data_IF_605686502789
#
_entry.id   IF_605686502789
#
_cell.length_a   1.000
_cell.length_b   1.000
_cell.length_c   1.000
_cell.angle_alpha   90.00
_cell.angle_beta   90.00
_cell.angle_gamma   90.00
#
_symmetry.space_group_name_H-M   'P 1'
#
loop_
_entity.id
_entity.type
_entity.pdbx_description
1 polymer ?
#
# COMPACT_ATOMS: atom_id res chain seq x y z
N UNK A 1 -18.72 -11.86 3.31
CA UNK A 1 -18.48 -11.20 4.15
C UNK A 1 -19.05 -10.77 5.17
N UNK A 2 -18.65 -10.47 6.52
CA UNK A 2 -19.23 -9.84 7.82
C UNK A 2 -19.08 -8.47 8.06
N UNK A 3 -19.34 -7.45 8.26
CA UNK A 3 -19.24 -6.22 8.45
C UNK A 3 -19.51 -5.90 9.71
N UNK A 4 -19.21 -5.21 10.18
CA UNK A 4 -19.47 -4.41 11.56
C UNK A 4 -19.03 -3.10 11.85
N UNK A 5 -20.01 -1.90 12.20
CA UNK A 5 -19.99 -0.05 12.35
C UNK A 5 -20.08 -0.04 13.23
N UNK A 6 -19.53 0.96 14.11
CA UNK A 6 -20.10 1.73 15.09
C UNK A 6 -19.40 3.48 14.86
N UNK A 7 -20.41 4.15 15.85
CA UNK A 7 -20.41 5.49 15.75
C UNK A 7 -20.05 6.06 17.13
N UNK A 8 -18.86 6.91 16.99
CA UNK A 8 -18.91 7.66 17.98
C UNK A 8 -18.85 9.57 17.79
N UNK A 9 -19.71 10.09 18.78
CA UNK A 9 -19.84 11.20 18.88
C UNK A 9 -18.56 12.41 18.84
N UNK A 10 -18.24 13.42 18.60
CA UNK A 10 -17.07 14.47 18.82
C UNK A 10 -17.33 14.44 20.41
N UNK A 11 -16.05 14.69 20.88
CA UNK A 11 -15.82 15.31 22.09
C UNK A 11 -16.40 16.64 22.24
N UNK A 12 -16.85 17.18 23.00
CA UNK A 12 -17.58 18.30 23.52
C UNK A 12 -18.34 18.61 22.36
N UNK A 13 -19.41 18.25 21.60
CA UNK A 13 -20.17 18.72 20.95
C UNK A 13 -21.45 17.44 21.44
N UNK A 14 -22.52 17.70 21.32
CA UNK A 14 -23.82 16.98 21.31
C UNK A 14 -24.38 16.92 20.10
N UNK A 15 -25.12 16.00 19.40
CA UNK A 15 -25.87 15.88 18.76
C UNK A 15 -27.09 15.61 19.13
N UNK A 16 -27.98 16.99 17.75
CA UNK A 16 -29.38 16.61 18.27
C UNK A 16 -30.14 15.13 18.36
N UNK A 17 -30.92 15.54 19.67
CA UNK A 17 -31.05 14.00 20.15
C UNK A 17 -32.68 13.91 18.95
N UNK A 18 -32.76 12.28 18.80
CA UNK A 18 -33.10 11.91 17.30
C UNK A 18 -32.86 11.63 16.06
N UNK A 19 -31.42 12.03 15.88
CA UNK A 19 -30.97 11.71 14.84
C UNK A 19 -30.78 10.16 14.66
N UNK A 20 -30.77 9.78 13.35
CA UNK A 20 -30.86 8.25 13.28
C UNK A 20 -29.75 8.46 12.18
N UNK A 21 -28.84 7.10 12.38
CA UNK A 21 -27.92 6.97 11.11
C UNK A 21 -28.00 5.65 11.06
N UNK A 22 -28.11 5.91 9.30
CA UNK A 22 -28.41 4.24 8.68
C UNK A 22 -26.90 3.90 7.64
N UNK A 23 -26.56 2.75 7.77
CA UNK A 23 -25.39 2.36 6.63
C UNK A 23 -25.87 1.42 5.76
N UNK A 24 -25.84 1.99 4.80
CA UNK A 24 -26.39 1.47 3.27
C UNK A 24 -24.83 0.72 2.36
N UNK A 25 -24.93 -0.46 2.29
CA UNK A 25 -23.79 -0.90 1.71
C UNK A 25 -24.70 -0.86 0.13
N UNK A 26 -23.78 -0.78 -0.66
CA UNK A 26 -23.78 -0.58 -2.33
C UNK A 26 -22.89 -1.78 -2.95
N UNK A 27 -23.48 -2.03 -4.02
CA UNK A 27 -22.57 -3.27 -4.67
C UNK A 27 -21.76 -2.25 -5.68
N UNK A 28 -20.67 -2.68 -6.30
CA UNK A 28 -19.89 -1.62 -6.96
C UNK A 28 -21.03 -1.45 -8.26
N UNK A 29 -21.48 -2.74 -9.09
CA UNK A 29 -22.27 -2.27 -9.95
C UNK A 29 -23.26 -1.03 -10.18
N UNK A 30 -23.55 -0.75 -8.34
CA UNK A 30 -24.57 0.55 -8.48
C UNK A 30 -24.52 1.35 -8.15
N UNK A 31 -22.84 1.19 -7.48
CA UNK A 31 -22.36 2.77 -6.75
C UNK A 31 -22.26 3.78 -8.07
N UNK A 32 -22.47 3.91 -9.38
CA UNK A 32 -22.15 5.08 -9.81
C UNK A 32 -23.37 5.44 -10.03
N UNK A 33 -24.47 4.74 -9.91
CA UNK A 33 -26.07 5.06 -10.11
C UNK A 33 -26.02 5.56 -9.21
N UNK A 34 -25.43 5.28 -7.67
CA UNK A 34 -26.06 5.85 -6.49
C UNK A 34 -25.19 7.07 -6.57
N UNK A 35 -24.04 6.91 -6.89
CA UNK A 35 -23.14 8.47 -6.81
C UNK A 35 -23.40 9.21 -7.65
N UNK A 36 -24.22 9.33 -8.76
CA UNK A 36 -24.78 9.69 -9.83
C UNK A 36 -25.71 11.00 -8.62
N UNK A 37 -26.69 10.63 -8.11
CA UNK A 37 -28.07 11.18 -7.21
C UNK A 37 -27.22 12.36 -6.46
N UNK A 38 -27.82 13.44 -7.09
CA UNK A 38 -27.53 14.73 -6.24
C UNK A 38 -28.04 14.25 -4.61
N UNK A 39 -29.32 14.03 -4.62
CA UNK A 39 -29.64 13.44 -3.14
C UNK A 39 -29.44 12.43 -2.25
N UNK A 40 -28.32 13.28 -1.32
CA UNK A 40 -27.65 11.92 -0.30
C UNK A 40 -28.93 10.80 0.02
N UNK A 41 -30.07 11.19 0.66
CA UNK A 41 -31.35 10.45 0.93
C UNK A 41 -31.68 9.21 -0.19
N UNK A 42 -31.89 9.99 -1.55
CA UNK A 42 -32.33 9.36 -2.69
C UNK A 42 -31.65 7.74 -3.29
N UNK A 43 -30.29 8.05 -2.75
CA UNK A 43 -29.05 7.23 -3.20
C UNK A 43 -29.69 5.65 -2.08
N UNK A 44 -30.51 5.60 -0.86
CA UNK A 44 -30.75 4.45 -0.46
C UNK A 44 -31.85 3.62 -0.90
N UNK A 45 -32.38 4.39 -2.59
CA UNK A 45 -32.67 3.25 -3.62
C UNK A 45 -32.19 2.71 -4.23
N UNK A 46 -30.83 2.71 -4.13
CA UNK A 46 -29.55 1.56 -4.94
C UNK A 46 -29.36 1.04 -3.95
N UNK A 47 -28.86 0.96 -2.48
CA UNK A 47 -28.36 0.22 -1.53
C UNK A 47 -29.06 -1.60 -1.13
N UNK A 48 -28.16 -2.41 -1.34
CA UNK A 48 -29.02 -3.46 -0.71
C UNK A 48 -29.46 -3.83 0.23
N UNK A 49 -29.00 -2.60 1.17
CA UNK A 49 -29.74 -3.39 2.90
C UNK A 49 -29.67 -1.53 3.46
N UNK A 50 -30.55 -1.50 4.39
CA UNK A 50 -30.33 -0.12 5.09
C UNK A 50 -30.17 -0.58 6.87
N UNK A 51 -29.23 -0.36 7.56
CA UNK A 51 -29.04 -0.81 8.57
C UNK A 51 -28.84 0.43 10.05
N UNK A 52 -29.95 0.64 11.01
CA UNK A 52 -30.37 1.81 11.58
C UNK A 52 -29.23 1.47 13.15
N UNK A 53 -28.26 2.50 12.92
CA UNK A 53 -27.00 2.67 13.48
C UNK A 53 -27.49 3.37 15.29
N UNK A 54 -26.73 2.58 16.11
CA UNK A 54 -26.95 3.79 17.74
C UNK A 54 -25.73 4.12 17.75
N UNK A 55 -25.87 5.89 17.64
CA UNK A 55 -24.20 6.48 18.17
C UNK A 55 -24.13 6.11 19.65
N UNK A 56 -22.87 5.86 20.07
CA UNK A 56 -22.18 6.47 21.42
C UNK A 56 -22.42 7.54 22.14
N UNK A 57 -22.68 7.78 23.25
CA UNK A 57 -22.81 9.23 24.25
C UNK A 57 -21.03 9.75 24.23
N UNK A 58 -21.49 11.37 24.09
CA UNK A 58 -20.18 11.92 24.12
C UNK A 58 -19.33 11.11 24.48
N UNK A 59 -18.08 10.85 23.01
CA UNK A 59 -16.81 10.68 23.56
C UNK A 59 -16.63 8.80 23.25
N UNK A 60 -17.51 8.12 23.35
CA UNK A 60 -17.57 6.94 23.58
C UNK A 60 -18.32 6.90 22.13
N UNK A 61 -17.85 5.14 22.01
CA UNK A 61 -18.08 4.41 20.59
C UNK A 61 -19.64 3.66 21.26
N UNK A 62 -20.74 3.74 20.26
CA UNK A 62 -21.67 2.98 20.00
C UNK A 62 -21.42 1.77 19.75
N UNK A 63 -22.50 1.04 20.56
CA UNK A 63 -22.29 -0.82 20.43
C UNK A 63 -22.24 -1.12 18.93
N UNK A 64 -21.36 -2.09 18.66
CA UNK A 64 -21.22 -2.55 17.25
C UNK A 64 -22.56 -2.64 16.23
N UNK A 65 -22.60 -2.43 15.32
CA UNK A 65 -23.92 -3.29 14.64
C UNK A 65 -23.27 -4.06 13.60
N UNK A 66 -23.79 -5.00 13.23
CA UNK A 66 -23.16 -6.11 12.53
C UNK A 66 -24.31 -6.39 11.20
N UNK A 67 -23.55 -6.68 10.46
CA UNK A 67 -24.26 -7.45 8.82
C UNK A 67 -23.74 -8.35 8.16
N UNK A 68 -24.13 -9.06 7.18
CA UNK A 68 -23.45 -10.00 6.27
C UNK A 68 -24.25 -9.40 5.09
N UNK A 69 -22.92 -9.88 4.10
CA UNK A 69 -22.78 -9.83 2.38
C UNK A 69 -22.77 -11.06 1.99
N UNK A 70 -23.72 -11.45 1.10
CA UNK A 70 -23.36 -12.77 0.76
C UNK A 70 -23.70 -12.47 -1.26
N UNK A 71 -22.32 -13.55 -1.80
CA UNK A 71 -21.98 -13.24 -3.07
C UNK A 71 -22.22 -14.46 -3.85
N UNK A 72 -22.43 -15.26 -4.79
CA UNK A 72 -22.77 -16.55 -5.17
C UNK A 72 -21.95 -16.85 -6.66
N UNK A 73 -21.81 -15.64 -7.60
CA UNK A 73 -21.14 -16.25 -8.67
C UNK A 73 -20.10 -15.33 -8.54
N UNK A 74 -19.29 -14.47 -8.34
CA UNK A 74 -18.23 -13.07 -8.39
C UNK A 74 -17.84 -12.55 -7.14
N UNK A 75 -16.77 -12.47 -6.71
CA UNK A 75 -16.25 -11.05 -6.04
C UNK A 75 -16.93 -9.74 -6.45
N UNK A 76 -17.34 -9.42 -5.80
CA UNK A 76 -17.48 -7.78 -5.69
C UNK A 76 -16.64 -6.68 -5.04
N UNK A 77 -16.66 -5.47 -5.18
CA UNK A 77 -16.51 -4.31 -3.88
C UNK A 77 -17.56 -4.15 -3.48
N UNK A 78 -17.60 -3.74 -2.12
CA UNK A 78 -18.87 -3.16 -1.67
C UNK A 78 -18.90 -1.66 -1.28
N UNK A 79 -19.13 -1.16 -1.61
CA UNK A 79 -18.89 0.22 -0.50
C UNK A 79 -20.17 0.46 0.15
N UNK A 80 -19.71 1.28 1.44
CA UNK A 80 -20.61 1.52 2.62
C UNK A 80 -20.75 3.22 2.72
N UNK A 81 -22.21 3.36 2.72
CA UNK A 81 -22.74 4.91 3.09
C UNK A 81 -22.80 5.03 4.42
N UNK A 82 -22.97 5.86 5.40
CA UNK A 82 -23.69 6.45 6.58
C UNK A 82 -24.06 7.62 6.17
N UNK A 83 -25.58 7.85 6.32
CA UNK A 83 -26.55 8.66 5.99
C UNK A 83 -27.54 8.90 6.65
N UNK A 84 -27.85 9.88 7.28
CA UNK A 84 -28.67 10.69 7.96
C UNK A 84 -29.75 11.67 7.39
N UNK A 85 -30.92 11.08 7.08
CA UNK A 85 -32.36 11.33 6.35
C UNK A 85 -33.44 12.24 7.33
N UNK A 86 -33.33 11.82 8.60
CA UNK A 86 -34.48 12.34 9.13
C UNK A 86 -34.57 14.37 9.25
N UNK A 87 -34.22 14.81 8.69
CA UNK A 87 -34.86 16.33 8.36
C UNK A 87 -33.89 16.95 9.30
N UNK A 88 -33.08 16.59 10.49
CA UNK A 88 -31.88 17.30 11.20
C UNK A 88 -30.59 17.38 10.25
N UNK A 89 -30.33 18.66 9.80
CA UNK A 89 -29.05 19.01 9.19
C UNK A 89 -28.18 18.40 10.19
N UNK A 90 -27.08 18.05 9.91
CA UNK A 90 -26.16 17.34 10.96
C UNK A 90 -24.97 18.69 11.05
N UNK A 91 -25.09 19.29 12.24
CA UNK A 91 -23.56 20.40 12.70
C UNK A 91 -22.73 20.24 11.92
N UNK A 92 -21.87 20.96 11.40
CA UNK A 92 -20.35 20.63 10.76
C UNK A 92 -19.50 20.26 11.57
N UNK A 93 -19.29 18.79 12.21
CA UNK A 93 -18.92 17.75 12.76
C UNK A 93 -18.75 16.51 12.31
N UNK A 94 -17.00 16.43 12.84
CA UNK A 94 -16.88 15.20 11.80
C UNK A 94 -16.80 14.02 13.47
N UNK A 95 -17.94 13.03 12.68
CA UNK A 95 -18.04 11.95 13.14
C UNK A 95 -16.52 10.80 13.61
N UNK A 96 -16.83 10.29 14.49
CA UNK A 96 -15.84 9.04 14.25
C UNK A 96 -16.49 8.07 14.01
N UNK A 97 -16.17 7.30 12.82
CA UNK A 97 -16.64 6.35 12.22
C UNK A 97 -15.38 4.95 12.33
N UNK A 98 -15.85 3.64 12.69
CA UNK A 98 -15.09 2.54 12.69
C UNK A 98 -15.74 1.54 12.20
N UNK A 99 -15.07 1.05 10.84
CA UNK A 99 -15.81 0.24 10.06
C UNK A 99 -14.43 -1.38 10.15
N UNK A 100 -15.25 -2.72 10.39
CA UNK A 100 -14.48 -3.54 10.49
C UNK A 100 -15.63 -4.41 9.47
N UNK A 101 -13.97 -4.96 8.11
CA UNK A 101 -15.03 -6.04 7.34
C UNK A 101 -14.30 -7.04 7.39
N UNK A 102 -14.70 -8.22 6.99
CA UNK A 102 -14.08 -9.52 7.20
C UNK A 102 -14.62 -10.41 5.74
N UNK A 103 -13.70 -11.44 4.96
CA UNK A 103 -13.85 -11.98 4.50
C UNK A 103 -14.16 -13.51 4.72
N UNK A 104 -15.18 -14.25 3.74
CA UNK A 104 -15.57 -15.44 4.10
C UNK A 104 -14.39 -16.53 4.76
N UNK A 105 -14.18 -16.87 5.97
CA UNK A 105 -13.48 -17.54 6.36
C UNK A 105 -12.28 -16.32 7.28
N UNK A 106 -13.07 -15.33 7.86
CA UNK A 106 -12.94 -14.20 9.11
C UNK A 106 -11.14 -13.60 8.84
N UNK A 107 -10.61 -13.96 7.33
CA UNK A 107 -9.76 -12.89 6.90
C UNK A 107 -9.84 -11.29 7.00
N UNK A 108 -9.52 -10.45 7.21
CA UNK A 108 -9.56 -8.42 7.22
C UNK A 108 -8.69 -8.77 5.37
N UNK A 109 -7.95 -9.56 4.83
CA UNK A 109 -7.47 -9.26 3.26
C UNK A 109 -8.90 -9.43 2.19
N UNK A 110 -8.55 -8.64 1.24
CA UNK A 110 -9.47 -8.19 0.27
C UNK A 110 -9.08 -9.63 -0.76
N UNK A 111 -9.87 -10.14 -1.32
CA UNK A 111 -10.13 -11.10 -2.67
C UNK A 111 -8.66 -11.40 -3.38
N UNK A 112 -8.57 -9.74 -3.67
CA UNK A 112 -7.24 -9.50 -4.83
C UNK A 112 -5.92 -9.47 -4.04
N UNK A 113 -5.90 -9.63 -2.60
CA UNK A 113 -5.02 -9.52 -1.80
C UNK A 113 -4.61 -10.88 -0.66
N UNK A 114 -5.25 -11.83 -1.32
CA UNK A 114 -5.77 -13.03 -0.49
C UNK A 114 -4.33 -13.85 -0.69
N UNK A 115 -3.49 -13.78 -1.27
CA UNK A 115 -2.34 -14.34 -1.75
C UNK A 115 -1.50 -13.70 -1.65
N UNK A 116 -1.15 -12.41 -0.95
CA UNK A 116 -0.38 -11.49 -0.85
C UNK A 116 0.86 -11.69 0.49
N UNK A 117 0.58 -12.36 1.38
CA UNK A 117 1.08 -12.87 2.48
C UNK A 117 1.75 -14.13 1.48
N UNK A 118 1.52 -14.94 0.89
CA UNK A 118 1.78 -16.34 0.37
C UNK A 118 3.10 -15.80 -0.48
N UNK A 119 2.49 -15.03 -1.29
CA UNK A 119 3.69 -14.64 -2.56
C UNK A 119 4.89 -14.02 -1.80
N UNK A 120 4.47 -13.07 -0.47
CA UNK A 120 5.98 -12.22 -0.32
C UNK A 120 6.29 -13.42 1.37
N UNK A 121 6.22 -14.32 1.47
CA UNK A 121 6.87 -15.45 2.11
C UNK A 121 7.75 -16.17 0.87
N UNK A 122 7.64 -16.32 -0.08
CA UNK A 122 7.95 -17.56 -1.80
C UNK A 122 9.00 -16.06 -1.84
N UNK A 123 8.50 -14.84 -2.28
CA UNK A 123 9.51 -13.91 -2.15
C UNK A 123 10.39 -14.06 -1.35
N UNK A 124 10.64 -13.89 -0.30
CA UNK A 124 11.59 -14.10 1.30
C UNK A 124 12.24 -15.18 1.20
N UNK A 125 11.81 -16.42 0.78
CA UNK A 125 12.51 -17.89 0.45
C UNK A 125 13.19 -17.91 -0.67
N UNK A 126 12.90 -16.92 -1.62
CA UNK A 126 14.08 -16.51 -2.94
C UNK A 126 14.72 -16.09 -2.65
N UNK A 127 14.65 -14.76 -1.63
CA UNK A 127 16.06 -13.84 -1.03
C UNK A 127 16.75 -14.81 -0.23
N UNK A 128 16.27 -15.47 0.42
CA UNK A 128 17.03 -15.95 1.45
C UNK A 128 18.04 -16.93 0.68
N UNK A 129 17.60 -17.90 -0.29
CA UNK A 129 18.68 -18.56 -1.41
C UNK A 129 19.81 -18.09 -1.83
N UNK A 130 18.97 -16.89 -2.79
CA UNK A 130 19.96 -15.62 -3.39
C UNK A 130 21.56 -15.31 -2.20
N UNK A 131 21.09 -14.49 -1.14
CA UNK A 131 21.47 -14.28 0.15
C UNK A 131 22.58 -15.22 0.16
N UNK A 132 22.10 -16.58 0.76
CA UNK A 132 23.23 -17.66 0.67
C UNK A 132 24.56 -17.62 0.12
N UNK A 133 23.64 -17.92 -1.31
CA UNK A 133 24.27 -18.31 -2.62
C UNK A 133 25.67 -17.42 -2.74
N UNK A 134 24.94 -15.77 -2.71
CA UNK A 134 25.77 -14.43 -2.50
C UNK A 134 27.22 -14.54 -1.50
N UNK A 135 26.43 -14.81 -0.23
CA UNK A 135 27.43 -15.04 0.48
C UNK A 135 28.39 -16.39 0.73
N UNK A 136 27.91 -17.22 0.25
CA UNK A 136 29.25 -18.45 -0.25
C UNK A 136 30.18 -17.84 -0.87
N UNK A 137 29.60 -17.71 -2.20
CA UNK A 137 30.61 -17.02 -3.57
C UNK A 137 31.75 -16.25 -2.98
N UNK A 138 31.20 -14.98 -2.04
CA UNK A 138 31.67 -13.67 -1.46
C UNK A 138 32.82 -14.74 -1.21
N UNK A 139 32.39 -15.55 0.57
CA UNK A 139 33.60 -16.38 1.14
C UNK A 139 34.28 -17.11 0.49
N UNK A 140 34.06 -17.57 -0.95
CA UNK A 140 34.88 -18.52 -1.52
C UNK A 140 36.02 -17.29 -2.27
N UNK A 141 35.61 -16.25 -2.87
CA UNK A 141 36.37 -15.22 -3.50
C UNK A 141 37.30 -14.65 -2.86
N UNK A 142 36.59 -13.83 -1.50
CA UNK A 142 37.49 -13.50 -0.67
C UNK A 142 38.84 -14.47 -0.02
N UNK A 143 38.51 -15.52 0.30
CA UNK A 143 39.46 -16.73 0.32
C UNK A 143 40.62 -17.19 -0.53
N UNK A 144 39.93 -17.02 -1.73
CA UNK A 144 41.07 -17.16 -3.23
C UNK A 144 42.22 -15.47 -3.42
N UNK A 145 41.39 -14.23 -2.94
CA UNK A 145 41.71 -12.70 -3.59
C UNK A 145 41.81 -11.44 -2.33
N UNK A 146 41.42 -12.42 -1.17
CA UNK A 146 42.14 -11.38 0.14
C UNK A 146 41.27 -10.16 0.14
N UNK A 147 40.60 -9.66 -0.73
CA UNK A 147 39.62 -8.37 -0.77
C UNK A 147 38.85 -8.91 -1.83
N UNK A 148 37.42 -8.08 -1.52
CA UNK A 148 36.42 -7.63 -2.16
C UNK A 148 36.20 -6.79 -2.99
N UNK A 149 35.74 -6.77 -4.05
CA UNK A 149 35.39 -5.51 -4.83
C UNK A 149 34.55 -4.63 -3.79
N UNK A 150 34.26 -3.13 -4.14
CA UNK A 150 33.50 -2.47 -3.52
C UNK A 150 32.01 -2.90 -3.67
N UNK A 151 31.81 -3.20 -5.21
CA UNK A 151 30.48 -3.05 -5.82
C UNK A 151 29.99 -4.14 -5.15
N UNK A 152 30.60 -5.47 -4.23
CA UNK A 152 30.23 -6.59 -4.12
C UNK A 152 29.53 -6.17 -2.98
N UNK A 153 30.21 -5.42 -2.09
CA UNK A 153 29.98 -4.87 -0.56
C UNK A 153 28.80 -4.01 -0.62
N UNK A 154 28.16 -3.08 -1.45
CA UNK A 154 27.74 -2.18 -1.74
C UNK A 154 26.23 -3.05 -1.81
N UNK A 155 26.24 -3.99 -3.01
CA UNK A 155 25.18 -4.84 -3.19
C UNK A 155 24.80 -5.80 -2.07
N UNK A 156 25.36 -6.33 -1.33
CA UNK A 156 25.31 -7.02 -0.02
C UNK A 156 24.86 -6.41 1.08
N UNK A 157 25.10 -4.48 1.21
CA UNK A 157 24.16 -4.29 1.91
C UNK A 157 22.77 -3.59 1.37
N UNK A 158 22.44 -3.54 0.14
CA UNK A 158 21.24 -3.31 -0.75
C UNK A 158 20.54 -4.54 -0.64
N UNK A 159 21.05 -5.90 -0.72
CA UNK A 159 20.18 -6.94 -0.84
C UNK A 159 19.75 -7.24 0.85
N UNK A 160 20.69 -7.19 2.08
CA UNK A 160 20.44 -7.10 3.10
C UNK A 160 19.01 -6.31 3.27
N UNK A 161 19.29 -4.90 3.35
CA UNK A 161 18.24 -3.87 3.64
C UNK A 161 16.88 -4.51 2.85
N UNK A 162 16.66 -4.66 1.41
CA UNK A 162 15.83 -5.53 1.30
C UNK A 162 14.89 -6.25 1.73
N UNK A 163 16.21 -7.45 2.19
CA UNK A 163 15.70 -8.56 3.23
C UNK A 163 14.82 -8.18 4.44
N UNK A 164 15.79 -7.45 4.97
CA UNK A 164 15.21 -6.71 6.48
C UNK A 164 13.51 -6.01 6.09
N UNK A 165 13.58 -4.89 4.86
CA UNK A 165 12.20 -4.62 4.18
C UNK A 165 11.16 -5.65 4.33
N UNK A 166 11.39 -6.48 3.48
CA UNK A 166 10.75 -7.96 2.90
C UNK A 166 9.94 -8.76 4.65
N UNK A 167 10.68 -8.60 5.67
CA UNK A 167 10.69 -9.56 6.66
C UNK A 167 9.38 -8.52 7.63
N UNK A 168 9.79 -7.13 7.78
CA UNK A 168 8.91 -6.19 8.46
C UNK A 168 7.69 -6.17 7.35
N UNK A 169 7.06 -5.73 6.55
CA UNK A 169 6.14 -5.98 5.43
C UNK A 169 5.40 -7.43 5.60
N UNK A 170 6.00 -8.68 5.58
CA UNK A 170 5.57 -9.65 5.77
C UNK A 170 4.68 -9.57 7.86
N UNK A 171 6.10 -9.18 8.41
CA UNK A 171 5.34 -8.91 10.16
C UNK A 171 3.99 -7.71 9.81
N UNK A 172 3.99 -6.66 8.95
CA UNK A 172 2.48 -5.76 8.71
C UNK A 172 1.64 -6.78 7.88
N UNK A 173 1.71 -7.48 7.72
CA UNK A 173 0.76 -8.08 6.78
C UNK A 173 0.10 -9.09 7.69
N UNK A 174 0.64 -9.77 8.76
CA UNK A 174 0.16 -11.09 9.85
C UNK A 174 -0.41 -10.46 10.38
N UNK A 175 -0.10 -9.25 10.96
CA UNK A 175 -0.62 -8.14 11.79
C UNK A 175 -2.30 -8.14 11.27
N UNK A 176 -2.15 -7.36 10.25
CA UNK A 176 -3.05 -6.80 9.28
C UNK A 176 -4.37 -7.95 8.89
N UNK A 177 -3.35 -9.48 8.82
CA UNK A 177 -4.86 -10.37 8.73
C UNK A 177 -5.43 -10.85 9.97
N UNK A 178 -4.74 -10.26 10.85
CA UNK A 178 -5.66 -10.50 12.30
C UNK A 178 -6.51 -9.27 12.85
N UNK A 179 -6.49 -8.52 12.70
CA UNK A 179 -6.68 -6.84 13.18
C UNK A 179 -7.58 -6.27 11.93
N UNK A 180 -7.19 -6.32 10.63
CA UNK A 180 -7.43 -5.61 9.65
C UNK A 180 -6.53 -3.83 9.55
N UNK A 181 -5.92 -3.72 10.88
CA UNK A 181 -5.19 -2.43 10.24
C UNK A 181 -3.20 -2.72 9.99
N UNK A 182 -2.67 -3.86 11.06
CA UNK A 182 -1.67 -4.00 11.05
C UNK A 182 -0.70 -2.85 11.96
N UNK A 183 0.45 -3.09 11.60
CA UNK A 183 1.18 -1.93 12.16
C UNK A 183 1.77 -0.99 10.78
N UNK A 184 1.51 0.44 11.37
CA UNK A 184 1.20 1.37 9.89
C UNK A 184 2.96 1.89 10.05
N UNK A 185 3.57 1.83 11.49
CA UNK A 185 5.10 1.95 11.67
C UNK A 185 6.10 0.79 10.72
N UNK A 186 5.39 -0.48 10.52
CA UNK A 186 6.65 -1.18 10.40
C UNK A 186 6.02 -1.64 8.87
N UNK A 187 5.04 -1.01 8.55
CA UNK A 187 4.72 -0.59 6.87
C UNK A 187 5.80 0.52 6.15
N UNK A 188 5.63 1.93 7.06
CA UNK A 188 6.20 2.91 6.53
C UNK A 188 7.82 2.57 6.72
N UNK A 189 8.48 1.60 7.55
CA UNK A 189 9.99 1.62 7.95
C UNK A 189 10.02 1.05 6.59
N UNK A 190 9.25 -0.42 6.04
CA UNK A 190 9.43 -1.23 4.98
C UNK A 190 9.46 -0.49 3.69
N UNK A 191 8.51 0.67 3.61
CA UNK A 191 8.99 1.16 2.41
C UNK A 191 9.98 2.10 1.93
N UNK A 192 10.55 2.88 2.96
CA UNK A 192 11.53 3.81 3.01
C UNK A 192 13.04 2.90 2.77
N UNK A 193 13.07 1.88 3.46
CA UNK A 193 14.06 0.70 3.90
C UNK A 193 13.90 0.35 2.29
N UNK A 194 12.43 0.16 1.38
CA UNK A 194 12.77 -0.53 0.14
C UNK A 194 13.09 0.67 -0.88
N UNK A 195 12.71 1.64 -0.92
CA UNK A 195 12.86 2.96 -1.80
C UNK A 195 14.55 2.97 -1.87
N UNK A 196 15.08 3.61 -0.43
CA UNK A 196 16.65 3.67 -0.31
C UNK A 196 17.14 2.20 -1.22
N UNK A 197 16.79 0.91 -1.29
CA UNK A 197 17.23 0.00 -1.51
C UNK A 197 17.74 0.40 -2.88
N UNK A 198 16.21 0.13 -3.67
CA UNK A 198 16.31 0.25 -5.07
C UNK A 198 16.95 1.88 -5.53
N UNK A 199 17.21 2.70 -4.66
CA UNK A 199 17.84 3.95 -5.71
C UNK A 199 19.68 3.43 -5.66
N UNK A 200 19.90 2.84 -4.37
CA UNK A 200 21.31 2.43 -4.21
C UNK A 200 21.32 1.20 -5.57
N UNK A 201 20.40 0.25 -5.52
CA UNK A 201 20.36 -0.47 -6.34
C UNK A 201 20.54 0.18 -8.20
N UNK A 202 19.50 0.90 -8.20
CA UNK A 202 19.68 1.73 -9.81
C UNK A 202 20.96 2.15 -10.14
N UNK A 203 21.27 2.96 -8.47
CA UNK A 203 22.85 3.92 -9.07
C UNK A 203 23.55 2.74 -9.40
N UNK A 204 23.87 1.59 -8.82
CA UNK A 204 25.16 0.65 -8.83
C UNK A 204 24.71 -0.12 -10.03
N UNK A 205 23.59 -0.82 -10.69
CA UNK A 205 23.87 -0.57 -12.62
C UNK A 205 24.11 0.02 -13.31
N UNK A 206 24.15 1.46 -12.97
CA UNK A 206 24.25 2.70 -13.81
C UNK A 206 25.88 2.47 -13.79
N UNK A 207 26.44 2.85 -12.56
CA UNK A 207 27.88 2.54 -12.67
C UNK A 207 28.63 1.60 -13.18
N UNK A 208 27.55 0.45 -13.66
CA UNK A 208 28.51 -0.82 -13.90
C UNK A 208 28.05 -0.46 -15.23
N UNK A 209 27.44 -0.33 -15.65
CA UNK A 209 26.98 0.47 -17.35
C UNK A 209 27.90 1.24 -17.98
N UNK A 210 28.66 2.06 -16.83
CA UNK A 210 29.68 3.18 -17.62
C UNK A 210 30.62 2.73 -17.22
N UNK A 211 30.98 0.93 -17.15
CA UNK A 211 32.46 0.28 -16.81
C UNK A 211 33.23 0.21 -15.83
N UNK A 212 32.94 1.07 -14.76
CA UNK A 212 33.10 1.25 -13.29
C UNK A 212 33.98 0.10 -12.62
N UNK A 213 33.42 -1.30 -13.34
CA UNK A 213 33.63 -2.58 -12.71
C UNK A 213 34.70 -2.96 -13.98
N UNK A 214 35.13 -2.42 -15.16
CA UNK A 214 36.23 -2.93 -15.94
C UNK A 214 37.42 -2.00 -16.41
N UNK A 215 37.11 -0.83 -15.58
CA UNK A 215 37.94 0.53 -16.58
C UNK A 215 38.58 1.04 -15.30
N UNK A 216 38.19 1.46 -14.07
CA UNK A 216 38.83 2.27 -12.85
C UNK A 216 39.00 1.31 -11.61
N UNK A 217 40.62 1.07 -10.99
CA UNK A 217 40.15 0.75 -10.10
C UNK A 217 39.77 1.61 -8.77
N UNK A 218 39.59 2.56 -8.88
CA UNK A 218 38.95 3.68 -7.66
C UNK A 218 38.11 4.34 -8.20
N UNK A 219 36.98 4.32 -7.13
CA UNK A 219 35.65 4.99 -7.46
C UNK A 219 36.15 5.82 -8.53
N UNK A 220 35.24 6.43 -9.64
CA UNK A 220 35.80 7.21 -11.01
C UNK A 220 35.33 8.21 -10.15
N UNK A 221 35.73 9.22 -11.06
CA UNK A 221 35.88 11.22 -10.94
C UNK A 221 34.41 11.21 -10.38
N UNK A 222 34.24 11.40 -8.68
CA UNK A 222 33.37 12.17 -8.23
C UNK A 222 32.33 13.17 -8.66
N UNK A 223 32.49 13.51 -9.82
CA UNK A 223 31.77 14.84 -10.42
C UNK A 223 31.02 13.93 -11.69
N UNK A 224 31.21 12.95 -11.89
CA UNK A 224 30.59 12.06 -13.03
C UNK A 224 29.39 11.23 -11.82
N UNK A 225 29.64 10.65 -11.04
CA UNK A 225 29.29 10.28 -9.81
C UNK A 225 28.06 10.66 -9.18
N UNK A 226 28.28 11.71 -8.10
CA UNK A 226 27.67 12.95 -7.83
C UNK A 226 26.15 12.84 -8.63
N UNK A 227 26.21 13.51 -10.36
CA UNK A 227 25.39 13.79 -10.46
C UNK A 227 24.20 12.73 -11.40
N UNK A 228 24.87 11.97 -11.03
CA UNK A 228 24.15 10.58 -11.37
C UNK A 228 23.17 9.86 -10.52
N UNK A 229 23.78 10.02 -9.67
CA UNK A 229 23.06 9.41 -8.03
C UNK A 229 22.07 10.44 -7.91
N UNK A 230 22.30 11.92 -7.62
CA UNK A 230 21.21 12.96 -7.45
C UNK A 230 20.06 13.03 -8.71
N UNK A 231 20.32 12.33 -9.81
CA UNK A 231 18.98 12.21 -10.76
C UNK A 231 18.85 11.00 -10.59
N UNK A 232 18.99 9.62 -10.23
CA UNK A 232 18.54 8.91 -9.99
C UNK A 232 17.31 8.87 -8.56
N UNK A 233 18.10 9.73 -7.42
CA UNK A 233 17.41 10.13 -6.68
C UNK A 233 16.07 11.17 -6.92
N UNK A 234 16.01 11.94 -7.71
CA UNK A 234 15.08 13.01 -7.68
C UNK A 234 14.11 11.87 -8.69
N UNK A 235 14.11 11.41 -9.70
CA UNK A 235 13.54 10.04 -10.22
C UNK A 235 13.06 9.59 -9.47
N UNK A 236 13.26 8.72 -8.02
CA UNK A 236 12.67 8.46 -7.54
C UNK A 236 12.06 9.12 -6.51
N UNK A 237 12.26 9.86 -5.70
CA UNK A 237 11.03 11.41 -5.25
C UNK A 237 9.89 11.58 -5.73
N UNK A 238 10.16 11.65 -7.36
CA UNK A 238 9.07 12.17 -8.31
C UNK A 238 8.22 10.92 -8.71
N UNK A 239 8.60 9.29 -8.38
CA UNK A 239 7.65 8.73 -8.30
C UNK A 239 7.15 8.26 -7.34
N UNK A 240 8.11 8.19 -6.08
CA UNK A 240 6.67 8.55 -4.90
C UNK A 240 5.64 10.02 -4.81
N UNK A 241 6.47 10.95 -5.08
CA UNK A 241 5.39 11.81 -5.05
C UNK A 241 3.94 11.76 -6.17
N UNK A 242 4.14 11.22 -7.28
CA UNK A 242 3.39 10.81 -7.75
C UNK A 242 2.43 10.11 -7.48
N UNK A 243 2.88 9.49 -6.75
CA UNK A 243 1.78 8.04 -6.35
C UNK A 243 0.90 9.03 -5.08
N UNK A 244 1.71 9.44 -4.00
CA UNK A 244 0.83 10.15 -3.17
C UNK A 244 0.20 11.30 -3.53
N UNK A 245 -0.07 12.14 -4.74
CA UNK A 245 -0.82 12.65 -5.10
C UNK A 245 -2.18 12.27 -5.85
N UNK A 246 -1.85 11.08 -6.43
CA UNK A 246 -3.23 10.50 -7.07
C UNK A 246 -4.03 9.49 -6.19
N UNK A 247 -3.69 9.51 -4.79
CA UNK A 247 -4.08 8.46 -4.03
C UNK A 247 -5.38 8.48 -3.31
N UNK A 248 -6.48 9.84 -4.14
CA UNK A 248 -7.52 10.63 -3.67
C UNK A 248 -9.14 9.80 -4.45
N UNK A 249 -9.15 8.89 -5.12
CA UNK A 249 -10.37 8.54 -6.33
C UNK A 249 -11.06 7.36 -5.38
N UNK A 250 -12.22 7.57 -5.33
CA UNK A 250 -12.96 6.25 -4.39
C UNK A 250 -12.90 5.28 -5.18
N UNK A 251 -13.18 5.31 -6.54
CA UNK A 251 -13.03 4.44 -7.31
C UNK A 251 -11.81 3.75 -7.91
N UNK A 252 -10.73 4.15 -6.72
CA UNK A 252 -9.43 3.09 -7.08
C UNK A 252 -9.16 1.98 -6.61
N UNK A 253 -9.18 0.77 -7.06
CA UNK A 253 -9.28 -0.59 -6.11
C UNK A 253 -7.74 -1.13 -6.31
N UNK A 254 -7.00 -0.63 -7.42
CA UNK A 254 -5.70 -1.24 -7.64
C UNK A 254 -4.37 0.06 -7.62
N UNK A 255 -3.01 -0.05 -7.02
CA UNK A 255 -2.32 0.88 -6.87
C UNK A 255 -1.60 1.42 -7.91
N UNK A 256 -1.78 0.44 -9.10
CA UNK A 256 -0.97 0.86 -10.68
C UNK A 256 -1.89 0.89 -11.39
N UNK A 257 -3.48 1.37 -10.94
CA UNK A 257 -4.61 1.50 -11.89
C UNK A 257 -3.85 2.63 -12.75
N UNK A 258 -4.65 2.97 -13.90
CA UNK A 258 -4.66 4.44 -14.55
C UNK A 258 -2.84 4.95 -15.07
N UNK A 259 -3.28 6.35 -15.42
CA UNK A 259 -1.93 6.62 -16.02
C UNK A 259 -0.74 6.67 -15.57
N UNK A 260 -0.71 6.32 -14.13
CA UNK A 260 0.56 5.87 -12.65
C UNK A 260 1.42 4.83 -13.26
N UNK A 261 0.78 3.81 -13.87
CA UNK A 261 0.83 2.11 -14.19
C UNK A 261 1.97 2.26 -15.71
N UNK A 262 1.43 3.44 -16.34
CA UNK A 262 1.70 3.81 -17.95
C UNK A 262 2.75 4.40 -17.96
N UNK A 263 2.75 5.44 -16.94
CA UNK A 263 3.91 6.62 -16.69
C UNK A 263 4.86 5.83 -16.20
N UNK A 264 5.14 4.48 -15.22
CA UNK A 264 6.01 4.28 -14.46
C UNK A 264 6.32 3.19 -15.54
N UNK A 265 6.06 2.60 -16.52
CA UNK A 265 6.16 1.43 -18.04
C UNK A 265 7.11 1.95 -18.51
N UNK A 266 6.36 3.60 -19.32
CA UNK A 266 7.09 4.33 -20.08
C UNK A 266 8.57 4.85 -19.77
N UNK A 267 8.45 5.04 -18.21
CA UNK A 267 9.93 5.53 -17.73
C UNK A 267 11.14 4.55 -17.82
N UNK A 268 10.32 3.22 -17.12
CA UNK A 268 10.99 1.87 -17.46
C UNK A 268 11.84 1.62 -18.79
N UNK A 269 11.06 1.99 -20.10
CA UNK A 269 11.11 1.42 -21.41
C UNK A 269 11.83 2.57 -21.87
N UNK A 270 12.04 3.47 -21.61
CA UNK A 270 12.90 5.06 -21.43
C UNK A 270 14.41 4.25 -21.06
N UNK A 271 14.32 4.08 -20.16
CA UNK A 271 15.90 3.91 -19.03
C UNK A 271 16.18 2.93 -19.34
N UNK A 272 15.50 1.61 -20.25
CA UNK A 272 16.00 0.72 -21.01
C UNK A 272 16.62 0.73 -22.46
N UNK A 273 16.11 1.23 -23.14
CA UNK A 273 16.13 1.98 -24.32
C UNK A 273 17.92 2.75 -24.19
N UNK A 274 17.81 3.61 -23.23
CA UNK A 274 18.96 4.38 -23.30
C UNK A 274 20.38 3.52 -22.58
N UNK A 275 19.69 2.36 -21.54
CA UNK A 275 20.69 1.70 -21.45
C UNK A 275 21.68 0.35 -22.42
N UNK A 276 20.99 0.05 -23.59
CA UNK A 276 20.84 -0.58 -24.54
C UNK A 276 21.63 0.33 -25.97
N UNK A 277 21.09 1.47 -25.62
CA UNK A 277 22.13 2.62 -26.78
C UNK A 277 23.43 2.91 -26.16
N UNK A 278 23.92 3.11 -24.98
CA UNK A 278 25.21 3.54 -24.39
C UNK A 278 26.00 2.19 -24.24
#
# INVERSE_FOLDING_TARGET
>A
GKYKFRLREPVGRRLPAGLEFRVEPYLDEDWPAAEAVQDACQRQQHAKKSLVIKVGKSGEFGPWTSGTVTQKIRSHVWYFAVSSCNGTELPETALAVEFQATQPGGSHFSVESAWALHGCVLTLLAFTGFLLSLARRSYKFWNVTGTLHPVIWTLAVVVMTQYIAQCLHIRHLVLYAEDGRGSPFLEVLAEILLVVSHMVQSSQIVFIALGYTLTRTAVGDLRIIVPVCVLVALAHAWLVFLDKVQDEDANRFTEHEGLKGWMLLAMRLVLYVCVLVA
#
